data_IF_579621818991
#
_entry.id   IF_579621818991
#
_cell.length_a   1.000
_cell.length_b   1.000
_cell.length_c   1.000
_cell.angle_alpha   90.00
_cell.angle_beta   90.00
_cell.angle_gamma   90.00
#
_symmetry.space_group_name_H-M   'P 1'
#
loop_
_entity.id
_entity.type
_entity.pdbx_description
1 polymer ?
#
# COMPACT_ATOMS: atom_id res chain seq x y z
N UNK A 1 -26.87 -32.00 -15.78
CA UNK A 1 -25.70 -31.91 -14.46
C UNK A 1 -24.42 -31.35 -14.72
N UNK A 2 -24.35 -30.02 -14.64
CA UNK A 2 -22.41 -28.95 -14.54
C UNK A 2 -21.90 -29.45 -13.27
N UNK A 3 -21.57 -30.56 -13.04
CA UNK A 3 -20.19 -30.60 -12.11
C UNK A 3 -19.67 -29.70 -11.72
N UNK A 4 -20.05 -29.25 -9.93
CA UNK A 4 -19.14 -28.09 -9.58
C UNK A 4 -17.83 -28.61 -9.94
N UNK A 5 -16.38 -27.93 -10.32
CA UNK A 5 -15.21 -27.84 -9.63
C UNK A 5 -15.04 -28.33 -8.32
N UNK A 6 -14.29 -29.22 -7.80
CA UNK A 6 -14.08 -29.08 -5.93
C UNK A 6 -13.94 -27.66 -5.65
N UNK A 7 -14.17 -27.20 -4.52
CA UNK A 7 -14.27 -25.85 -3.76
C UNK A 7 -12.91 -25.82 -3.27
N UNK A 8 -12.62 -25.00 -3.97
CA UNK A 8 -11.53 -24.32 -3.70
C UNK A 8 -11.69 -23.41 -2.45
N UNK A 9 -10.84 -23.36 -1.16
CA UNK A 9 -11.38 -23.01 0.03
C UNK A 9 -11.75 -21.62 -0.32
N UNK A 10 -12.83 -21.01 0.27
CA UNK A 10 -12.64 -19.31 -0.39
C UNK A 10 -12.22 -19.00 0.38
N UNK A 11 -12.04 -17.69 -0.01
CA UNK A 11 -10.59 -16.89 0.37
C UNK A 11 -10.93 -16.04 1.93
N UNK A 12 -11.78 -16.19 2.02
CA UNK A 12 -12.41 -16.17 3.79
C UNK A 12 -11.80 -17.03 4.55
N UNK A 13 -11.54 -18.79 4.10
CA UNK A 13 -11.10 -19.59 4.87
C UNK A 13 -9.46 -19.47 5.13
N UNK A 14 -9.02 -19.58 3.53
CA UNK A 14 -7.90 -18.93 3.02
C UNK A 14 -6.94 -18.13 4.06
N UNK A 15 -7.58 -16.82 3.97
CA UNK A 15 -6.74 -15.65 4.84
C UNK A 15 -7.00 -15.63 5.93
N UNK A 16 -8.15 -16.76 7.29
CA UNK A 16 -8.31 -16.96 8.25
C UNK A 16 -7.20 -18.19 8.52
N UNK A 17 -6.76 -18.99 7.73
CA UNK A 17 -5.83 -19.92 8.03
C UNK A 17 -4.51 -19.04 8.06
N UNK A 18 -4.38 -18.37 7.27
CA UNK A 18 -2.78 -17.64 7.20
C UNK A 18 -2.67 -16.48 8.62
N UNK A 19 -4.13 -15.77 8.95
CA UNK A 19 -4.61 -14.66 10.15
C UNK A 19 -4.21 -16.18 11.37
N UNK A 20 -4.49 -17.29 11.12
CA UNK A 20 -4.08 -18.25 12.77
C UNK A 20 -2.55 -18.96 12.28
N UNK A 21 -2.22 -18.73 11.48
CA UNK A 21 -0.74 -19.15 11.28
C UNK A 21 -0.10 -18.00 11.81
N UNK A 22 -0.24 -16.79 11.45
CA UNK A 22 0.64 -15.72 11.85
C UNK A 22 0.52 -15.51 13.78
N UNK A 23 -0.49 -15.69 13.77
CA UNK A 23 -1.37 -15.47 15.61
C UNK A 23 -0.21 -16.40 16.50
N UNK A 24 -0.30 -18.01 16.01
CA UNK A 24 0.92 -18.39 16.49
C UNK A 24 1.94 -18.32 16.74
N UNK A 25 2.92 -17.43 15.70
CA UNK A 25 3.99 -16.98 15.93
C UNK A 25 4.61 -15.66 16.84
N UNK A 26 3.55 -15.20 17.54
CA UNK A 26 3.70 -13.88 18.72
C UNK A 26 2.14 -13.48 19.42
N UNK A 27 2.71 -13.43 20.56
CA UNK A 27 1.74 -13.11 21.40
C UNK A 27 1.15 -11.52 21.39
N UNK A 28 1.46 -10.93 20.50
CA UNK A 28 1.19 -9.33 20.39
C UNK A 28 -0.13 -9.36 19.15
N UNK A 29 -0.87 -8.35 19.95
CA UNK A 29 -2.50 -8.26 19.02
C UNK A 29 -2.31 -6.60 18.28
N UNK A 30 -1.92 -6.75 17.02
CA UNK A 30 -1.76 -5.27 16.32
C UNK A 30 -3.00 -4.46 15.85
N UNK A 31 -3.70 -3.78 15.98
CA UNK A 31 -4.65 -2.85 15.52
C UNK A 31 -4.33 -2.22 14.45
N UNK A 32 -3.04 -1.86 14.42
CA UNK A 32 -2.68 -1.03 13.51
C UNK A 32 -1.80 -2.21 12.22
N UNK A 33 -1.82 -1.89 10.61
CA UNK A 33 -0.90 -2.36 9.76
C UNK A 33 -0.45 -1.05 8.72
N UNK A 34 1.21 -1.26 8.81
CA UNK A 34 1.54 -0.70 7.76
C UNK A 34 2.33 -1.72 6.70
N UNK A 35 1.93 -0.76 5.46
CA UNK A 35 2.61 -1.27 4.28
C UNK A 35 3.41 -0.76 3.52
N UNK A 36 4.82 -1.30 3.59
CA UNK A 36 6.05 -0.47 3.25
C UNK A 36 6.69 -0.78 2.09
N UNK A 37 6.18 0.44 0.86
CA UNK A 37 6.50 0.79 -0.49
C UNK A 37 8.19 0.50 -0.24
N UNK A 38 8.81 0.42 -1.86
CA UNK A 38 9.93 0.67 -2.09
C UNK A 38 10.54 1.61 -1.47
N UNK A 39 11.81 0.88 -0.90
CA UNK A 39 13.01 2.00 -0.32
C UNK A 39 12.39 2.36 1.26
N UNK A 40 11.40 2.18 1.70
CA UNK A 40 11.03 2.20 3.42
C UNK A 40 11.29 1.04 3.97
N UNK A 41 11.55 -0.11 3.56
CA UNK A 41 11.80 -1.40 4.61
C UNK A 41 12.65 -1.26 5.68
N UNK A 42 13.17 -0.12 5.74
CA UNK A 42 14.19 0.39 7.11
C UNK A 42 13.11 0.06 8.62
N UNK A 43 12.22 0.67 7.97
CA UNK A 43 11.38 1.31 9.33
C UNK A 43 10.77 -0.21 10.33
N UNK A 44 11.11 -1.30 9.59
CA UNK A 44 10.37 -2.71 9.91
C UNK A 44 11.59 -3.17 10.62
N UNK A 45 12.91 -2.86 10.43
CA UNK A 45 14.05 -3.19 11.30
C UNK A 45 14.32 -2.35 12.68
N UNK A 46 13.21 -0.99 13.08
CA UNK A 46 13.59 -0.23 14.35
C UNK A 46 12.02 -0.81 15.43
N UNK A 47 11.58 -2.07 14.60
CA UNK A 47 10.13 -1.90 15.60
C UNK A 47 10.75 -3.03 16.80
N UNK A 48 10.87 -2.81 18.07
CA UNK A 48 11.03 -3.70 18.89
C UNK A 48 10.31 -4.67 19.38
N UNK A 49 10.84 -5.84 19.81
CA UNK A 49 9.99 -6.94 20.57
C UNK A 49 9.37 -7.68 19.27
N UNK A 50 10.70 -7.79 17.98
CA UNK A 50 9.99 -7.75 16.55
C UNK A 50 10.06 -9.62 15.95
N UNK A 51 8.71 -10.08 15.81
CA UNK A 51 8.52 -11.19 14.78
C UNK A 51 8.77 -11.33 13.82
N UNK A 52 9.62 -11.44 13.11
CA UNK A 52 9.72 -11.69 11.71
C UNK A 52 9.01 -12.82 10.94
N UNK A 53 8.32 -12.65 9.78
CA UNK A 53 8.15 -13.67 9.50
C UNK A 53 7.62 -13.32 7.53
N UNK A 54 8.91 -14.32 7.06
CA UNK A 54 9.05 -14.22 5.66
C UNK A 54 7.58 -14.80 4.68
N UNK A 55 7.13 -14.20 3.43
CA UNK A 55 6.00 -14.35 3.26
C UNK A 55 5.78 -15.51 2.64
N UNK A 56 7.06 -16.41 1.88
CA UNK A 56 6.73 -17.87 1.70
C UNK A 56 6.20 -18.80 2.86
N UNK A 57 6.62 -17.87 3.92
CA UNK A 57 5.96 -18.79 5.02
C UNK A 57 4.71 -19.16 5.80
N UNK A 58 3.89 -18.44 5.16
CA UNK A 58 2.85 -17.61 5.87
C UNK A 58 1.51 -18.26 4.22
N UNK A 59 0.70 -19.36 4.54
CA UNK A 59 -0.61 -20.29 3.84
C UNK A 59 -0.93 -19.20 3.01
N UNK A 60 -0.60 -19.34 1.59
CA UNK A 60 -1.09 -18.27 0.26
C UNK A 60 -0.87 -16.95 0.38
N UNK A 61 0.04 -16.60 0.95
CA UNK A 61 0.93 -15.12 0.59
C UNK A 61 1.59 -15.25 -0.60
N UNK A 62 1.26 -14.40 -1.71
CA UNK A 62 2.23 -13.90 -2.59
C UNK A 62 3.46 -13.50 -2.60
N UNK A 63 4.34 -14.06 -3.37
CA UNK A 63 6.00 -13.78 -3.09
C UNK A 63 6.21 -12.12 -4.29
N UNK A 64 6.96 -11.58 -3.25
CA UNK A 64 7.27 -10.12 -4.00
C UNK A 64 8.53 -10.56 -4.78
N UNK A 65 8.78 -10.11 -5.55
CA UNK A 65 10.01 -10.43 -6.97
C UNK A 65 10.39 -9.38 -7.05
N UNK A 66 9.62 -7.79 -6.52
CA UNK A 66 10.24 -6.99 -6.83
C UNK A 66 11.95 -6.34 -6.36
N UNK A 67 12.70 -6.34 -6.25
CA UNK A 67 13.93 -5.46 -6.04
C UNK A 67 13.65 -4.50 -4.91
N UNK A 68 14.46 -4.77 -3.61
CA UNK A 68 14.20 -3.85 -2.62
C UNK A 68 12.80 -4.24 -1.33
N UNK A 69 12.59 -5.28 -1.87
CA UNK A 69 11.24 -5.50 -0.83
C UNK A 69 11.79 -7.40 -0.12
N UNK A 70 12.13 -7.01 0.77
CA UNK A 70 12.04 -8.06 1.70
C UNK A 70 11.45 -9.55 1.70
N UNK A 71 10.61 -9.05 1.32
CA UNK A 71 8.97 -10.11 1.19
C UNK A 71 8.67 -10.47 2.87
N UNK A 72 8.89 -10.19 3.81
CA UNK A 72 8.25 -10.63 5.44
C UNK A 72 7.40 -9.65 5.92
N UNK A 73 6.75 -10.56 6.65
CA UNK A 73 6.14 -9.50 7.32
C UNK A 73 6.81 -9.74 9.30
N UNK A 74 6.25 -7.98 9.63
CA UNK A 74 7.16 -7.42 10.96
C UNK A 74 6.31 -7.30 12.05
N UNK A 75 5.62 -8.33 13.11
CA UNK A 75 5.08 -7.51 13.90
C UNK A 75 5.58 -7.40 15.50
N UNK A 76 5.56 -6.59 15.89
CA UNK A 76 6.48 -5.67 16.41
C UNK A 76 5.78 -4.71 17.45
N UNK A 77 6.57 -3.64 18.02
CA UNK A 77 6.73 -2.01 18.25
C UNK A 77 7.17 -0.81 18.17
N UNK A 78 6.39 -0.03 17.54
CA UNK A 78 6.76 1.35 17.69
C UNK A 78 6.70 2.28 18.65
N UNK A 79 7.31 2.72 19.46
CA UNK A 79 6.77 4.19 20.24
C UNK A 79 6.14 3.09 21.54
N UNK A 80 6.09 1.68 21.68
CA UNK A 80 5.57 0.77 22.60
C UNK A 80 4.20 0.76 21.74
N UNK A 81 3.59 0.91 20.96
CA UNK A 81 2.10 0.31 19.97
C UNK A 81 2.49 -0.72 19.21
N UNK A 82 1.72 -1.81 19.52
CA UNK A 82 1.75 -2.97 18.67
C UNK A 82 1.83 -2.57 17.64
N UNK A 83 2.59 -2.97 16.53
CA UNK A 83 1.94 -3.02 14.65
C UNK A 83 2.46 -3.93 13.78
N UNK A 84 1.80 -4.09 12.85
CA UNK A 84 2.34 -4.82 11.95
C UNK A 84 2.82 -4.14 10.73
N UNK A 85 3.95 -4.70 10.39
CA UNK A 85 4.70 -3.67 9.02
C UNK A 85 4.96 -5.31 7.70
N UNK A 86 4.30 -5.10 6.57
CA UNK A 86 4.24 -5.68 5.63
C UNK A 86 5.75 -4.95 4.83
N UNK A 87 7.20 -5.78 5.46
CA UNK A 87 8.08 -5.43 4.35
C UNK A 87 8.37 -5.72 2.82
N UNK A 88 7.49 -4.93 1.93
CA UNK A 88 7.12 -5.09 0.99
C UNK A 88 5.81 -5.38 0.26
N UNK A 89 5.57 -5.42 -0.76
CA UNK A 89 4.19 -5.79 -1.79
C UNK A 89 4.45 -6.47 -2.44
N UNK A 90 3.46 -6.70 -3.60
CA UNK A 90 3.28 -7.77 -4.41
C UNK A 90 2.43 -6.53 -5.43
N UNK A 91 2.36 -6.33 -6.80
CA UNK A 91 1.83 -5.85 -8.05
C UNK A 91 1.05 -6.41 -8.86
N UNK A 92 0.32 -5.51 -9.89
CA UNK A 92 -0.34 -6.03 -10.88
C UNK A 92 0.78 -6.77 -12.19
N UNK A 93 1.85 -5.32 -12.10
CA UNK A 93 2.66 -5.48 -12.84
C UNK A 93 3.68 -7.17 -13.07
N UNK A 94 3.61 -7.50 -11.84
CA UNK A 94 3.84 -8.74 -11.49
C UNK A 94 3.62 -9.56 -12.17
N UNK A 95 2.37 -10.10 -12.69
CA UNK A 95 1.56 -11.02 -12.86
C UNK A 95 0.46 -11.81 -11.87
N UNK A 96 0.13 -10.44 -11.16
CA UNK A 96 -0.43 -11.22 -10.27
C UNK A 96 -2.33 -10.61 -10.40
N UNK A 97 -3.35 -11.47 -10.80
CA UNK A 97 -4.23 -10.86 -10.18
C UNK A 97 -4.76 -9.96 -8.70
N UNK A 98 -5.71 -8.84 -9.41
CA UNK A 98 -6.37 -7.74 -8.17
C UNK A 98 -6.63 -8.91 -6.87
N UNK A 99 -7.59 -10.30 -6.65
CA UNK A 99 -7.44 -10.33 -5.79
C UNK A 99 -5.87 -11.13 -5.16
N UNK A 100 -4.95 -11.90 -5.57
CA UNK A 100 -3.81 -11.94 -5.20
C UNK A 100 -3.01 -10.88 -4.40
N UNK A 101 -3.09 -9.75 -4.84
CA UNK A 101 -2.60 -8.81 -4.79
C UNK A 101 -2.92 -8.69 -3.22
N UNK A 102 -4.17 -8.25 -3.14
CA UNK A 102 -4.71 -7.92 -2.10
C UNK A 102 -4.75 -8.99 -0.84
N UNK A 103 -4.71 -9.95 -1.42
CA UNK A 103 -4.67 -11.46 0.00
C UNK A 103 -4.31 -11.05 1.04
N UNK A 104 -2.89 -10.54 1.19
CA UNK A 104 -2.36 -10.19 2.08
C UNK A 104 -3.43 -8.79 3.02
N UNK A 105 -3.77 -8.17 2.45
CA UNK A 105 -4.66 -7.27 3.15
C UNK A 105 -6.44 -8.10 3.74
N UNK A 106 -6.80 -8.85 3.18
CA UNK A 106 -7.61 -9.91 3.32
C UNK A 106 -7.21 -10.52 4.69
N UNK A 107 -5.71 -10.59 4.73
CA UNK A 107 -5.65 -11.75 6.03
C UNK A 107 -5.08 -10.84 7.20
N UNK A 108 -4.72 -9.78 7.04
CA UNK A 108 -4.66 -8.31 7.89
C UNK A 108 -5.83 -7.83 8.58
N UNK A 109 -6.89 -7.75 7.58
CA UNK A 109 -8.66 -7.95 8.53
C UNK A 109 -8.51 -9.00 8.91
N UNK A 110 -8.59 -10.02 8.95
CA UNK A 110 -8.66 -11.75 9.96
C UNK A 110 -7.64 -11.81 10.93
N UNK A 111 -6.87 -10.52 11.59
CA UNK A 111 -5.75 -10.38 12.26
C UNK A 111 -6.83 -9.51 13.24
N UNK A 112 -7.39 -8.76 12.95
CA UNK A 112 -8.12 -7.82 13.70
C UNK A 112 -7.45 -6.24 13.44
N UNK A 113 -7.09 -6.46 12.65
CA UNK A 113 -6.30 -4.90 11.67
C UNK A 113 -8.15 -3.58 11.60
N UNK A 114 -7.09 -2.60 12.21
CA UNK A 114 -8.59 -1.88 11.87
C UNK A 114 -7.99 0.07 11.48
N UNK A 115 -6.79 -0.39 11.50
CA UNK A 115 -6.25 0.76 10.31
C UNK A 115 -5.45 0.69 9.55
N UNK A 116 -4.77 1.01 8.44
CA UNK A 116 -3.94 0.51 7.68
C UNK A 116 -3.50 1.50 7.31
N UNK A 117 -1.83 1.72 7.21
CA UNK A 117 -1.53 2.85 7.06
C UNK A 117 -0.28 2.24 5.00
N UNK A 118 -1.16 2.87 4.22
CA UNK A 118 -0.23 2.38 2.95
C UNK A 118 1.21 3.19 2.56
N UNK A 119 2.27 3.26 2.38
CA UNK A 119 3.02 3.77 1.88
C UNK A 119 3.90 3.39 0.82
N UNK A 120 3.89 4.70 -0.50
CA UNK A 120 4.19 3.95 -1.66
C UNK A 120 5.67 5.30 -2.11
N UNK A 121 5.85 4.85 -3.43
CA UNK A 121 7.07 5.60 -4.20
C UNK A 121 5.67 6.61 -5.07
N UNK A 122 5.78 7.51 -5.73
CA UNK A 122 5.09 7.75 -6.56
C UNK A 122 5.95 9.11 -7.77
N UNK A 123 5.45 9.24 -8.64
CA UNK A 123 6.17 10.32 -9.70
C UNK A 123 4.94 11.63 -9.69
N UNK A 124 5.57 12.42 -9.39
CA UNK A 124 4.59 13.80 -9.30
C UNK A 124 4.40 14.45 -10.71
N UNK A 125 3.07 14.87 -10.78
CA UNK A 125 2.28 15.47 -11.58
C UNK A 125 2.53 16.68 -11.28
N UNK A 126 1.90 16.76 -9.97
CA UNK A 126 1.83 18.46 -9.47
C UNK A 126 3.24 19.32 -9.57
N UNK A 127 3.38 20.33 -9.65
CA UNK A 127 4.92 20.77 -10.06
C UNK A 127 5.31 21.71 -8.40
N UNK A 128 3.96 21.84 -7.63
CA UNK A 128 4.45 22.56 -6.26
C UNK A 128 5.29 21.41 -5.47
N UNK A 129 5.19 20.07 -5.73
CA UNK A 129 5.83 18.88 -5.12
C UNK A 129 7.27 18.88 -5.53
N UNK A 130 7.95 18.88 -4.67
CA UNK A 130 9.46 18.68 -5.05
C UNK A 130 10.14 16.58 -4.50
N UNK A 131 11.32 17.00 -5.41
CA UNK A 131 11.68 14.75 -4.87
C UNK A 131 11.93 15.23 -3.15
N UNK A 132 11.52 14.10 -2.62
CA UNK A 132 11.64 13.78 -1.66
C UNK A 132 10.05 14.43 -0.96
N UNK A 133 9.13 15.13 -1.26
CA UNK A 133 8.49 15.12 -0.71
C UNK A 133 7.08 14.65 -0.27
N UNK A 134 6.35 14.72 0.76
CA UNK A 134 5.45 13.44 2.01
C UNK A 134 3.94 14.43 0.98
N UNK A 135 3.19 13.26 0.71
CA UNK A 135 2.14 13.54 0.30
C UNK A 135 0.65 12.63 1.02
N UNK A 136 0.35 13.04 1.54
CA UNK A 136 -1.38 12.38 2.20
C UNK A 136 -2.01 12.24 1.18
N UNK A 137 -2.63 11.02 0.41
CA UNK A 137 -3.30 10.62 -0.42
C UNK A 137 -4.55 10.91 0.29
N UNK A 138 -5.52 12.29 0.04
CA UNK A 138 -6.90 12.44 -0.09
C UNK A 138 -7.90 11.81 -0.61
N UNK A 139 -7.66 11.11 -2.26
CA UNK A 139 -8.61 10.34 -3.23
C UNK A 139 -7.45 9.76 -4.19
N UNK A 140 -8.23 8.85 -5.03
CA UNK A 140 -7.81 7.95 -5.72
C UNK A 140 -8.32 8.36 -7.34
N UNK A 141 -7.94 7.76 -8.49
CA UNK A 141 -8.48 8.15 -9.15
C UNK A 141 -7.69 6.60 -10.02
N UNK A 142 -8.54 4.96 -10.33
CA UNK A 142 -8.25 3.68 -10.17
C UNK A 142 -7.88 3.45 -11.90
N UNK A 143 -7.11 3.92 -12.61
CA UNK A 143 -6.97 3.35 -13.82
C UNK A 143 -6.83 1.89 -14.42
N UNK A 144 -6.11 1.29 -13.26
CA UNK A 144 -5.11 0.02 -13.57
C UNK A 144 -6.03 -1.10 -14.48
N UNK A 145 -7.88 -0.69 -14.99
CA UNK A 145 -8.20 -1.47 -15.64
C UNK A 145 -8.68 -3.31 -14.81
N UNK A 146 -8.70 -2.78 -13.94
CA UNK A 146 -9.35 -3.69 -12.55
C UNK A 146 -9.80 -3.16 -11.30
N UNK A 147 -10.70 -4.23 -10.45
CA UNK A 147 -10.95 -3.91 -9.14
C UNK A 147 -11.00 -5.06 -8.35
N UNK A 148 -10.18 -5.21 -6.57
CA UNK A 148 -9.89 -6.50 -6.89
C UNK A 148 -11.16 -7.20 -6.14
N UNK A 149 -12.62 -6.62 -6.04
CA UNK A 149 -14.05 -6.80 -5.44
C UNK A 149 -14.63 -7.18 -6.50
N UNK A 150 -14.08 -7.77 -7.80
CA UNK A 150 -14.87 -8.02 -9.10
C UNK A 150 -15.08 -9.48 -8.78
N UNK A 151 -16.15 -10.22 -9.23
CA UNK A 151 -16.78 -11.88 -9.18
C UNK A 151 -17.65 -12.05 -7.76
N UNK A 152 -17.74 -12.95 -7.32
CA UNK A 152 -19.18 -13.65 -6.24
C UNK A 152 -18.31 -11.96 -5.07
N UNK A 153 -19.46 -11.57 -4.55
CA UNK A 153 -18.71 -11.24 -2.97
C UNK A 153 -18.55 -12.42 -2.14
N UNK A 154 -17.95 -12.01 -0.87
CA UNK A 154 -18.50 -13.05 0.27
C UNK A 154 -18.09 -12.03 1.62
N UNK A 155 -19.59 -11.83 1.61
CA UNK A 155 -20.19 -10.84 2.69
C UNK A 155 -19.64 -10.96 4.28
N UNK A 156 -18.60 -11.52 4.36
CA UNK A 156 -17.86 -12.20 6.03
C UNK A 156 -16.81 -11.22 5.68
N UNK A 157 -16.14 -10.46 4.48
CA UNK A 157 -15.35 -9.34 4.68
C UNK A 157 -16.20 -7.94 4.31
N UNK A 158 -17.10 -7.85 3.70
CA UNK A 158 -18.29 -6.52 3.73
C UNK A 158 -19.12 -6.47 2.55
N UNK A 159 -19.64 -5.35 2.60
CA UNK A 159 -20.84 -5.34 1.33
C UNK A 159 -20.07 -5.08 -0.14
N UNK A 160 -21.33 -5.94 -0.73
CA UNK A 160 -21.02 -6.20 -1.82
C UNK A 160 -20.88 -5.05 -3.00
N UNK A 161 -20.96 -3.52 -2.21
CA UNK A 161 -20.88 -2.30 -2.95
C UNK A 161 -20.33 -1.06 -1.52
N UNK A 162 -19.32 -1.29 -1.30
CA UNK A 162 -18.32 -0.53 -0.34
C UNK A 162 -18.31 1.03 -1.00
N UNK A 163 -18.99 2.08 0.35
CA UNK A 163 -18.80 3.27 -0.30
C UNK A 163 -17.26 3.72 -0.05
N UNK A 164 -16.93 4.63 -1.23
CA UNK A 164 -15.42 4.87 -1.04
C UNK A 164 -15.73 6.51 -1.38
N UNK A 165 -16.72 7.21 -0.80
CA UNK A 165 -16.23 8.39 -0.74
C UNK A 165 -15.26 9.16 0.47
N UNK A 166 -14.86 8.27 1.23
CA UNK A 166 -13.91 8.64 2.20
C UNK A 166 -12.97 7.31 2.33
N UNK A 167 -12.22 7.27 0.88
CA UNK A 167 -11.49 5.59 0.96
C UNK A 167 -10.33 6.07 1.70
N UNK A 168 -9.73 7.40 2.14
CA UNK A 168 -8.43 7.74 2.57
C UNK A 168 -9.57 8.60 4.20
N UNK A 169 -9.16 8.23 5.41
CA UNK A 169 -9.80 8.77 6.38
C UNK A 169 -9.40 9.84 6.57
N UNK A 170 -10.16 10.81 6.48
CA UNK A 170 -10.04 12.41 6.93
C UNK A 170 -9.49 12.56 8.25
N UNK A 171 -9.63 12.07 9.30
CA UNK A 171 -9.55 12.33 10.78
C UNK A 171 -7.83 11.41 10.78
N UNK A 172 -7.33 10.59 9.96
CA UNK A 172 -5.90 9.95 10.23
C UNK A 172 -5.22 11.33 9.18
N UNK A 173 -5.30 11.46 8.05
CA UNK A 173 -5.08 12.50 7.32
C UNK A 173 -4.70 13.96 8.59
N UNK A 174 -5.61 14.25 8.90
CA UNK A 174 -5.07 15.47 9.86
C UNK A 174 -4.50 15.18 11.01
N UNK A 175 -4.58 13.96 11.81
CA UNK A 175 -3.41 13.61 12.90
C UNK A 175 -1.96 13.24 11.72
N UNK A 176 -1.65 12.91 10.84
CA UNK A 176 -0.08 12.93 9.94
C UNK A 176 0.16 14.11 9.76
N UNK A 177 -0.83 15.12 9.32
CA UNK A 177 -0.81 16.61 9.45
C UNK A 177 -0.34 17.67 10.24
N UNK A 178 -1.13 17.43 11.55
CA UNK A 178 -0.50 18.24 12.76
C UNK A 178 0.95 17.34 13.28
N UNK A 179 0.98 16.21 13.06
CA UNK A 179 2.41 15.71 13.66
C UNK A 179 3.34 15.92 12.94
N UNK A 180 3.32 15.90 11.76
CA UNK A 180 4.29 16.48 10.24
C UNK A 180 4.66 17.82 10.94
N UNK A 181 3.49 18.64 11.08
CA UNK A 181 3.63 19.98 11.71
C UNK A 181 4.61 20.57 12.89
N UNK A 182 4.17 19.38 14.00
CA UNK A 182 4.82 19.37 14.64
C UNK A 182 6.73 18.94 15.15
N UNK A 183 6.63 18.23 14.15
CA UNK A 183 8.17 17.39 14.11
C UNK A 183 8.80 18.34 12.74
N UNK A 184 8.61 19.44 12.36
CA UNK A 184 8.83 20.12 11.23
C UNK A 184 8.89 19.73 9.99
N UNK A 185 8.30 18.40 9.93
CA UNK A 185 8.36 18.00 8.18
C UNK A 185 7.19 18.46 7.43
N UNK A 186 7.22 18.76 6.48
CA UNK A 186 6.93 19.45 4.91
C UNK A 186 6.08 18.35 4.28
N UNK A 187 4.47 18.16 4.81
CA UNK A 187 3.18 17.53 4.10
C UNK A 187 2.22 17.94 3.24
N UNK A 188 2.64 17.52 2.25
CA UNK A 188 1.43 17.88 1.22
C UNK A 188 0.02 17.08 1.17
N UNK A 189 -1.17 17.51 0.53
CA UNK A 189 -2.45 16.41 0.11
C UNK A 189 -2.42 16.65 -1.48
N UNK A 190 -2.84 15.12 -1.78
CA UNK A 190 -3.22 15.14 -3.51
C UNK A 190 -3.70 14.05 -3.98
N UNK A 191 -4.60 13.92 -5.06
CA UNK A 191 -5.17 12.93 -5.55
C UNK A 191 -4.09 11.88 -6.31
N UNK A 192 -4.18 10.62 -6.21
CA UNK A 192 -3.04 9.52 -6.42
C UNK A 192 -3.71 8.53 -7.99
N UNK A 193 -3.32 8.56 -9.24
CA UNK A 193 -3.52 7.94 -10.19
C UNK A 193 -2.93 6.38 -9.79
N UNK A 194 -3.63 5.45 -9.90
CA UNK A 194 -2.74 4.46 -10.05
C UNK A 194 -3.01 3.40 -11.55
N UNK A 195 -1.99 3.10 -11.85
CA UNK A 195 -1.75 2.29 -13.61
C UNK A 195 -1.31 1.26 -13.13
N UNK A 196 -1.39 0.59 -14.14
CA UNK A 196 -0.60 -1.03 -13.83
C UNK A 196 0.22 -1.07 -13.92
N UNK A 197 1.31 -0.34 -14.75
CA UNK A 197 2.96 -0.45 -15.09
C UNK A 197 2.88 -2.03 -16.32
N UNK A 198 4.07 -2.52 -16.12
CA UNK A 198 5.37 -2.11 -15.84
C UNK A 198 5.81 -0.54 -16.28
N UNK A 199 5.75 -0.12 -17.91
CA UNK A 199 6.06 0.76 -17.89
C UNK A 199 5.58 2.26 -17.35
N UNK A 200 6.95 3.14 -17.39
CA UNK A 200 5.95 4.56 -16.95
C UNK A 200 5.24 4.89 -17.84
N UNK A 201 4.81 6.09 -17.40
CA UNK A 201 3.68 6.83 -18.88
C UNK A 201 4.45 7.35 -19.71
N UNK A 202 3.75 7.69 -20.67
CA UNK A 202 4.01 9.02 -21.25
C UNK A 202 4.07 10.22 -21.42
N UNK A 203 4.55 10.85 -21.63
CA UNK A 203 3.87 12.33 -21.46
C UNK A 203 3.20 13.08 -21.86
N UNK A 204 1.96 12.48 -22.79
CA UNK A 204 0.68 12.18 -23.10
C UNK A 204 -0.63 12.08 -22.52
N UNK A 205 0.13 10.50 -21.72
CA UNK A 205 -0.71 10.13 -20.61
C UNK A 205 -0.70 11.09 -19.26
N UNK A 206 0.43 11.51 -18.70
CA UNK A 206 0.89 11.91 -17.80
C UNK A 206 0.03 13.70 -17.79
N UNK A 207 0.10 14.68 -19.63
CA UNK A 207 -1.09 15.53 -19.50
C UNK A 207 -2.59 15.09 -19.66
N UNK A 208 -2.89 13.52 -19.65
CA UNK A 208 -4.36 13.23 -19.78
C UNK A 208 -4.51 13.18 -17.82
N UNK A 209 -3.75 12.34 -17.21
CA UNK A 209 -4.04 12.31 -15.68
C UNK A 209 -4.16 13.90 -14.95
N UNK A 210 -3.08 14.87 -15.27
CA UNK A 210 -3.27 15.98 -14.47
C UNK A 210 -4.53 17.10 -15.31
N UNK A 211 -5.33 16.45 -16.82
CA UNK A 211 -5.95 16.94 -17.09
C UNK A 211 -7.69 16.21 -16.15
N UNK A 212 -7.59 15.28 -15.17
CA UNK A 212 -8.45 14.10 -14.75
C UNK A 212 -8.55 14.41 -13.11
N UNK A 213 -7.22 15.37 -12.26
CA UNK A 213 -6.92 16.11 -11.56
C UNK A 213 -6.40 15.25 -10.68
N UNK A 214 -5.58 14.20 -11.49
CA UNK A 214 -4.22 13.63 -10.52
C UNK A 214 -3.03 14.67 -10.03
N UNK A 215 -2.61 14.55 -8.95
CA UNK A 215 -1.23 15.42 -8.74
C UNK A 215 -0.20 13.95 -8.24
N UNK A 216 -0.56 12.81 -8.46
CA UNK A 216 0.54 11.76 -7.99
C UNK A 216 0.42 10.95 -9.27
N UNK A 217 1.30 9.99 -9.68
CA UNK A 217 1.20 8.54 -10.57
C UNK A 217 1.80 7.79 -10.10
N UNK A 218 1.09 6.12 -9.47
CA UNK A 218 1.94 5.29 -9.35
C UNK A 218 1.38 3.66 -9.89
N UNK A 219 1.79 2.79 -9.40
CA UNK A 219 1.53 1.08 -9.66
C UNK A 219 1.13 0.27 -8.41
N UNK A 220 0.34 0.71 -7.79
CA UNK A 220 0.12 0.33 -6.22
C UNK A 220 -0.87 0.75 -5.29
N UNK A 221 -1.16 0.40 -4.14
CA UNK A 221 -1.99 1.15 -2.72
C UNK A 221 -3.73 1.31 -3.01
N UNK A 222 -4.19 1.80 -4.44
CA UNK A 222 -5.10 1.55 -5.06
C UNK A 222 -6.21 0.12 -4.65
N UNK A 223 -5.62 -0.87 -4.72
CA UNK A 223 -6.51 -2.44 -4.80
C UNK A 223 -6.32 -2.67 -3.29
N UNK A 224 -5.45 -2.02 -2.69
CA UNK A 224 -4.87 -2.35 -0.97
C UNK A 224 -5.67 -1.92 -0.43
N UNK A 225 -6.13 -0.08 -0.69
CA UNK A 225 -7.32 0.55 0.06
C UNK A 225 -9.11 0.41 -0.26
N UNK A 226 -9.28 -0.40 -1.38
CA UNK A 226 -10.40 -0.68 -1.56
C UNK A 226 -10.70 -1.98 -0.93
N UNK A 227 -9.45 -2.67 -0.93
CA UNK A 227 -9.82 -4.14 -0.11
C UNK A 227 -9.61 -3.21 1.26
N UNK A 228 -9.02 -2.45 2.08
CA UNK A 228 -9.06 -2.56 3.37
C UNK A 228 -10.18 -1.62 3.62
N UNK A 229 -11.10 -0.52 2.76
CA UNK A 229 -12.48 0.10 2.91
C UNK A 229 -13.36 -1.07 3.20
N UNK A 230 -13.77 -2.03 1.57
CA UNK A 230 -14.64 -3.58 2.06
C UNK A 230 -14.43 -4.01 3.45
N UNK A 231 -13.72 -4.70 4.11
CA UNK A 231 -13.34 -4.74 5.36
C UNK A 231 -13.65 -3.60 6.65
N UNK A 232 -14.21 -2.47 5.81
CA UNK A 232 -14.41 -1.34 7.39
C UNK A 232 -12.81 -0.69 8.04
N UNK A 233 -11.38 -1.21 7.26
CA UNK A 233 -10.71 -0.71 7.90
C UNK A 233 -10.88 0.83 7.41
N UNK A 234 -9.61 1.71 8.46
CA UNK A 234 -9.69 3.20 7.99
C UNK A 234 -8.29 3.17 7.39
N UNK A 235 -8.03 4.08 6.49
CA UNK A 235 -7.23 4.18 5.83
C UNK A 235 -6.34 5.53 5.55
N UNK A 236 -4.48 5.60 5.81
CA UNK A 236 -3.64 6.78 5.71
C UNK A 236 -2.90 6.16 4.62
N UNK A 237 -3.22 6.41 3.05
CA UNK A 237 -2.14 6.74 2.36
C UNK A 237 -1.26 8.06 2.09
N UNK A 238 0.18 7.35 2.05
CA UNK A 238 1.24 8.66 2.31
C UNK A 238 2.27 7.61 1.19
N UNK A 239 2.46 9.00 0.17
CA UNK A 239 3.13 9.29 -1.08
C UNK A 239 4.65 9.56 -0.88
N UNK A 240 5.93 9.21 -1.17
CA UNK A 240 7.01 9.32 -0.92
C UNK A 240 6.66 10.38 -2.79
N UNK A 241 7.53 11.29 -3.35
CA UNK A 241 7.51 11.94 -4.41
C UNK A 241 9.22 11.52 -4.68
N UNK A 242 9.19 10.56 -5.69
CA UNK A 242 10.65 9.86 -5.83
C UNK A 242 11.18 10.69 -7.32
N UNK A 243 10.39 10.92 -8.18
CA UNK A 243 10.89 11.72 -9.55
C UNK A 243 9.33 12.55 -9.97
N UNK A 244 9.97 13.70 -10.93
CA UNK A 244 8.81 13.98 -11.69
C UNK A 244 8.02 12.81 -12.92
N UNK A 245 7.25 13.07 -12.83
CA UNK A 245 6.55 11.74 -13.66
C UNK A 245 6.92 12.54 -15.63
N UNK A 246 6.11 11.38 -16.02
CA UNK A 246 7.18 11.44 -17.71
C UNK A 246 6.59 13.14 -18.26
N UNK A 247 8.03 14.00 -18.91
CA UNK A 247 7.34 15.10 -19.53
C UNK A 247 7.14 16.41 -18.49
N UNK A 248 6.96 15.89 -17.37
CA UNK A 248 7.09 17.35 -16.50
C UNK A 248 8.58 17.75 -16.43
N UNK A 249 9.61 17.25 -16.41
CA UNK A 249 11.00 17.52 -16.82
C UNK A 249 11.13 17.25 -18.23
N UNK A 250 12.89 17.37 -18.35
CA UNK A 250 13.48 16.95 -19.82
C UNK A 250 14.06 15.91 -19.22
N UNK A 251 13.85 14.84 -17.69
CA UNK A 251 14.75 14.02 -17.24
C UNK A 251 14.06 12.97 -17.64
N UNK A 252 15.07 11.92 -18.00
CA UNK A 252 14.65 10.41 -18.24
C UNK A 252 14.31 9.72 -17.34
N UNK A 253 13.04 9.05 -16.74
CA UNK A 253 13.14 8.40 -15.40
C UNK A 253 13.66 6.94 -15.67
N UNK A 254 14.24 6.78 -14.26
CA UNK A 254 15.22 5.36 -14.00
C UNK A 254 14.89 5.40 -12.62
N UNK A 255 14.25 3.68 -12.69
CA UNK A 255 13.71 3.15 -11.24
C UNK A 255 14.92 3.21 -10.41
N UNK A 256 16.52 2.99 -10.63
CA UNK A 256 17.45 3.50 -9.71
C UNK A 256 17.54 4.79 -9.19
N UNK A 257 16.89 5.56 -9.49
CA UNK A 257 16.84 7.11 -9.05
C UNK A 257 16.07 7.28 -7.77
N UNK A 258 14.57 5.96 -8.09
CA UNK A 258 13.21 6.15 -7.58
C UNK A 258 14.04 5.56 -5.84
N UNK A 259 15.08 4.39 -5.81
CA UNK A 259 15.40 3.60 -5.08
C UNK A 259 16.60 4.90 -4.36
N UNK A 260 17.32 5.38 -4.89
CA UNK A 260 18.26 6.57 -4.55
C UNK A 260 17.90 7.33 -3.91
N UNK A 261 16.81 8.10 -4.27
CA UNK A 261 15.58 9.53 -3.29
C UNK A 261 15.12 8.45 -2.03
N UNK A 262 14.32 7.33 -2.10
CA UNK A 262 13.97 6.71 -0.98
C UNK A 262 14.75 6.13 0.13
N UNK A 263 16.05 5.74 -0.33
CA UNK A 263 17.13 5.50 0.34
C UNK A 263 17.69 7.15 1.47
N UNK A 264 18.09 7.86 0.37
CA UNK A 264 18.26 9.56 1.03
C UNK A 264 17.23 10.49 1.90
N UNK A 265 16.06 9.81 1.43
CA UNK A 265 14.70 10.52 2.22
C UNK A 265 14.89 9.49 3.55
N UNK A 266 15.05 8.34 3.69
CA UNK A 266 15.08 7.36 4.65
C UNK A 266 16.22 8.00 6.23
N UNK A 267 17.31 8.55 5.70
CA UNK A 267 18.56 8.85 6.02
C UNK A 267 18.16 10.17 6.82
N UNK A 268 17.58 11.55 6.24
CA UNK A 268 17.36 12.40 6.58
C UNK A 268 16.46 12.76 7.97
N UNK A 269 15.15 11.72 7.89
CA UNK A 269 14.44 11.31 8.96
C UNK A 269 14.86 10.81 10.30
N UNK A 270 16.49 10.46 10.14
CA UNK A 270 16.90 9.95 11.82
C UNK A 270 18.09 10.83 11.76
N UNK A 271 18.22 12.25 11.50
CA UNK A 271 18.18 13.74 12.20
C UNK A 271 17.37 14.13 13.07
#
# INVERSE_FOLDING_TARGET
MTSRPPSVASEFFRATRAAKFIQSKTKLRPSVALVLGSGLGAFADELSSATRIPYHKIPGFPRSTVAGHSGQLVIGKAAGVPLVAMQGRVHLYEGYSAKEVVFPMRVLGRLGIRAAILTNAAGAINLDYSQGALVAIRDHINLQGTNPLIGPNDERFGVRFPDMSHAYAKAYREIALREAKRLGIQIHEGVYAALCGPSFETPAEIRYLKTIGADLVGMSTVPEAIAANHMRMKVLGISCVTNFAAGVTDQKLDHKEVLDCLLYTSRKSRR
#
